data_IF_208474960499
#
_entry.id   IF_208474960499
#
_cell.length_a   1.000
_cell.length_b   1.000
_cell.length_c   1.000
_cell.angle_alpha   90.00
_cell.angle_beta   90.00
_cell.angle_gamma   90.00
#
_symmetry.space_group_name_H-M   'P 1'
#
loop_
_entity.id
_entity.type
_entity.pdbx_description
1 polymer ?
#
# COMPACT_ATOMS: atom_id res chain seq x y z
N UNK A 1 5.02 42.21 -5.73
CA UNK A 1 4.82 42.25 -4.42
C UNK A 1 6.19 41.75 -3.53
N UNK A 2 6.95 42.17 -2.98
CA UNK A 2 7.86 41.52 -2.25
C UNK A 2 7.04 40.45 -1.40
N UNK A 3 7.57 39.22 -1.47
CA UNK A 3 6.69 38.22 -0.41
C UNK A 3 8.33 37.34 0.32
N UNK A 4 9.09 37.87 0.77
CA UNK A 4 10.11 37.60 1.59
C UNK A 4 9.79 36.78 2.53
N UNK A 5 8.44 36.42 3.33
CA UNK A 5 7.73 35.87 4.48
C UNK A 5 7.27 34.44 4.11
N UNK A 6 6.83 34.85 2.87
CA UNK A 6 6.63 33.49 2.01
C UNK A 6 7.72 32.48 1.85
N UNK A 7 8.47 32.96 1.12
CA UNK A 7 9.94 32.18 0.59
C UNK A 7 10.65 31.63 2.23
N UNK A 8 10.38 32.96 2.89
CA UNK A 8 11.12 32.19 4.17
C UNK A 8 10.94 30.56 4.62
N UNK A 9 9.27 30.99 4.79
CA UNK A 9 8.25 29.60 5.37
C UNK A 9 8.22 28.81 4.64
N UNK A 10 8.48 28.91 3.15
CA UNK A 10 8.61 27.41 2.24
C UNK A 10 9.95 26.95 2.20
N UNK A 11 10.99 27.66 2.41
CA UNK A 11 12.51 27.04 2.78
C UNK A 11 12.46 26.57 4.33
N UNK A 12 11.76 26.78 5.27
CA UNK A 12 11.91 26.36 6.78
C UNK A 12 10.80 24.85 6.91
N UNK A 13 9.91 25.08 5.99
CA UNK A 13 9.21 23.82 5.38
C UNK A 13 9.82 22.59 4.96
N UNK A 14 10.60 23.07 3.96
CA UNK A 14 11.46 22.47 3.48
C UNK A 14 12.42 21.51 4.42
N UNK A 15 13.39 22.42 4.69
CA UNK A 15 14.28 21.75 5.82
C UNK A 15 13.43 21.36 7.06
N UNK A 16 12.68 21.65 7.71
CA UNK A 16 12.14 20.69 8.93
C UNK A 16 11.35 19.51 8.54
N UNK A 17 10.37 19.79 7.33
CA UNK A 17 9.31 19.03 7.09
C UNK A 17 9.70 18.20 6.00
N UNK A 18 10.83 18.37 4.73
CA UNK A 18 11.16 17.85 3.44
C UNK A 18 10.07 17.92 2.61
N UNK A 19 9.10 19.37 2.43
CA UNK A 19 8.08 19.06 1.87
C UNK A 19 8.87 20.52 0.51
N UNK A 20 9.12 19.83 -0.69
CA UNK A 20 9.47 20.63 -1.34
C UNK A 20 8.77 22.05 -1.86
N UNK A 21 9.81 23.04 -2.10
CA UNK A 21 9.90 24.40 -1.76
C UNK A 21 8.42 24.38 -3.27
N UNK A 22 9.05 24.12 -4.31
CA UNK A 22 8.23 24.22 -5.53
C UNK A 22 6.72 23.19 -5.84
N UNK A 23 6.61 22.46 -5.05
CA UNK A 23 5.07 21.90 -4.49
C UNK A 23 4.34 23.04 -3.93
N UNK A 24 4.77 23.20 -2.35
CA UNK A 24 4.01 24.35 -1.81
C UNK A 24 3.23 26.05 -2.24
N UNK A 25 4.53 26.20 -3.54
CA UNK A 25 4.61 27.27 -4.56
C UNK A 25 3.71 27.01 -5.51
N UNK A 26 3.66 26.43 -5.96
CA UNK A 26 2.57 25.59 -6.86
C UNK A 26 1.49 25.71 -6.44
N UNK A 27 1.16 25.21 -4.96
CA UNK A 27 -0.50 25.35 -4.59
C UNK A 27 -0.49 26.66 -4.09
N UNK A 28 0.31 28.12 -3.19
CA UNK A 28 -0.14 28.86 -3.19
C UNK A 28 -0.64 29.69 -4.67
N UNK A 29 -0.03 29.02 -5.59
CA UNK A 29 -0.08 30.06 -7.08
C UNK A 29 -1.77 29.50 -7.52
N UNK A 30 -1.98 28.21 -7.50
CA UNK A 30 -3.40 27.62 -7.97
C UNK A 30 -4.38 28.20 -7.31
N UNK A 31 -4.16 28.59 -5.59
CA UNK A 31 -4.99 29.33 -4.73
C UNK A 31 -5.34 30.53 -5.04
N UNK A 32 -4.01 31.35 -5.68
CA UNK A 32 -4.54 33.17 -5.57
C UNK A 32 -4.85 32.78 -7.26
N UNK A 33 -4.89 32.04 -7.99
CA UNK A 33 -5.64 32.36 -9.17
C UNK A 33 -6.77 31.98 -9.20
N UNK A 34 -7.38 30.60 -8.23
CA UNK A 34 -8.83 30.21 -7.93
C UNK A 34 -9.37 31.28 -7.60
N UNK A 35 -8.82 32.36 -6.51
CA UNK A 35 -9.09 33.58 -5.88
C UNK A 35 -9.66 34.43 -6.09
N UNK A 36 -8.63 35.03 -7.19
CA UNK A 36 -8.76 36.12 -8.30
C UNK A 36 -9.93 35.57 -8.69
N UNK A 37 -9.88 34.56 -9.76
CA UNK A 37 -11.02 34.40 -10.82
C UNK A 37 -12.56 34.07 -10.01
N UNK A 38 -12.48 33.93 -8.85
CA UNK A 38 -13.55 34.19 -8.08
C UNK A 38 -14.42 35.72 -8.01
N UNK A 39 -13.31 36.47 -7.33
CA UNK A 39 -13.56 37.48 -6.92
C UNK A 39 -13.70 38.54 -8.34
N UNK A 40 -13.58 38.35 -9.87
CA UNK A 40 -13.67 38.36 -10.98
C UNK A 40 -14.14 37.56 -11.78
N UNK A 41 -15.43 38.08 -12.40
CA UNK A 41 -16.31 37.16 -13.08
C UNK A 41 -16.11 37.45 -14.60
N UNK A 42 -16.29 36.81 -15.41
CA UNK A 42 -15.37 36.85 -16.78
C UNK A 42 -13.96 36.12 -16.99
N UNK A 43 -12.87 36.50 -15.79
CA UNK A 43 -11.61 36.07 -16.24
C UNK A 43 -11.67 34.81 -16.06
N UNK A 44 -10.86 34.58 -17.26
CA UNK A 44 -10.61 32.92 -17.32
C UNK A 44 -9.17 32.72 -17.48
N UNK A 45 -8.20 33.19 -17.61
CA UNK A 45 -6.50 33.09 -17.19
C UNK A 45 -6.24 34.26 -16.70
N UNK A 46 -5.53 33.48 -15.73
CA UNK A 46 -4.16 34.13 -14.69
C UNK A 46 -3.42 33.56 -14.38
N UNK A 47 -2.43 34.29 -14.71
CA UNK A 47 -1.11 33.79 -14.58
C UNK A 47 -0.29 34.49 -13.50
N UNK A 48 0.30 33.95 -12.40
CA UNK A 48 1.33 34.42 -11.71
C UNK A 48 2.71 34.04 -11.60
N UNK A 49 3.81 34.83 -12.19
CA UNK A 49 5.09 34.78 -12.49
C UNK A 49 6.12 34.75 -11.00
N UNK A 50 6.64 33.94 -10.59
CA UNK A 50 7.57 33.81 -9.94
C UNK A 50 8.73 33.98 -10.03
N UNK A 51 9.58 35.04 -9.36
CA UNK A 51 10.83 35.96 -9.39
C UNK A 51 11.30 35.09 -8.02
N UNK A 52 12.56 33.63 -8.06
CA UNK A 52 13.05 33.37 -6.78
C UNK A 52 13.60 34.24 -6.18
N UNK A 53 14.99 34.75 -7.21
CA UNK A 53 15.91 35.46 -6.54
C UNK A 53 15.08 36.50 -6.41
N UNK A 54 14.83 37.70 -6.89
CA UNK A 54 14.02 38.68 -5.89
C UNK A 54 13.23 38.18 -4.76
N UNK A 55 12.43 37.28 -4.44
CA UNK A 55 11.02 36.70 -3.39
C UNK A 55 9.81 37.73 -3.94
N UNK A 56 9.83 37.66 -5.10
CA UNK A 56 8.60 38.92 -6.03
C UNK A 56 7.77 37.74 -6.22
N UNK A 57 6.50 37.95 -6.30
CA UNK A 57 5.04 37.36 -6.89
C UNK A 57 4.55 38.62 -7.86
N UNK A 58 4.46 38.35 -9.32
CA UNK A 58 3.55 38.95 -9.40
C UNK A 58 2.59 37.98 -10.60
N UNK A 59 1.06 38.95 -10.58
CA UNK A 59 0.12 38.40 -11.19
C UNK A 59 -0.42 39.09 -12.37
N UNK A 60 -0.70 38.61 -13.27
CA UNK A 60 -1.41 39.04 -14.63
C UNK A 60 -2.54 38.11 -15.20
N UNK A 61 -3.48 39.50 -15.57
CA UNK A 61 -4.38 38.70 -16.74
C UNK A 61 -4.32 38.40 -17.76
N UNK A 62 -4.14 37.43 -18.37
CA UNK A 62 -4.10 37.32 -19.90
C UNK A 62 -5.48 37.34 -20.36
N UNK A 63 -5.46 38.19 -21.48
CA UNK A 63 -6.52 38.84 -22.58
C UNK A 63 -6.03 38.29 -23.92
N UNK A 64 -6.63 37.66 -24.51
CA UNK A 64 -7.12 37.80 -26.12
C UNK A 64 -7.25 39.00 -26.80
N UNK A 65 -6.49 39.62 -27.72
CA UNK A 65 -6.44 40.27 -28.60
C UNK A 65 -7.71 40.36 -29.62
N UNK A 66 -8.93 40.95 -29.76
CA UNK A 66 -9.85 40.92 -30.50
C UNK A 66 -10.27 42.63 -31.01
N UNK A 67 -11.16 42.11 -32.16
CA UNK A 67 -11.40 43.23 -32.90
C UNK A 67 -13.22 44.19 -31.93
N UNK A 68 -13.64 43.14 -32.07
CA UNK A 68 -15.18 43.44 -30.64
C UNK A 68 -15.18 42.48 -29.22
N UNK A 69 -14.95 43.22 -28.61
CA UNK A 69 -15.05 42.66 -27.06
C UNK A 69 -16.33 42.15 -26.58
N UNK A 70 -16.27 40.77 -26.37
CA UNK A 70 -17.82 40.24 -26.45
C UNK A 70 -17.45 40.53 -24.26
N UNK A 71 -16.17 39.69 -24.05
CA UNK A 71 -15.69 39.41 -22.82
C UNK A 71 -15.05 40.24 -22.39
N UNK A 72 -15.10 41.56 -21.40
CA UNK A 72 -13.78 42.18 -20.75
C UNK A 72 -13.62 41.21 -20.30
N UNK A 73 -13.61 40.46 -19.41
CA UNK A 73 -12.75 39.69 -18.33
C UNK A 73 -11.52 39.03 -18.74
N UNK A 74 -11.90 38.23 -20.43
CA UNK A 74 -11.06 37.17 -21.20
C UNK A 74 -10.25 37.99 -22.14
N UNK A 75 -11.25 39.27 -23.31
CA UNK A 75 -10.76 39.68 -24.04
C UNK A 75 -10.04 41.38 -23.70
N UNK A 76 -9.58 41.50 -24.87
CA UNK A 76 -9.01 43.32 -24.97
C UNK A 76 -9.43 43.63 -26.17
N UNK A 77 -9.49 45.03 -26.86
CA UNK A 77 -9.67 45.22 -27.76
C UNK A 77 -8.02 45.96 -28.78
N UNK A 78 -7.80 45.67 -30.10
CA UNK A 78 -6.81 46.06 -30.49
C UNK A 78 -6.37 47.14 -30.11
N UNK A 79 -7.03 48.42 -30.00
CA UNK A 79 -6.29 49.71 -29.90
C UNK A 79 -5.95 50.28 -28.72
N UNK A 80 -6.62 49.21 -27.89
CA UNK A 80 -6.28 49.26 -26.28
C UNK A 80 -4.73 48.36 -26.24
N UNK A 81 -4.87 47.38 -26.97
CA UNK A 81 -3.60 46.58 -26.69
C UNK A 81 -2.38 47.34 -27.32
N UNK A 82 -2.44 47.85 -28.53
CA UNK A 82 -1.44 48.41 -28.95
C UNK A 82 -1.33 50.11 -28.30
N UNK A 83 -2.03 50.35 -27.64
CA UNK A 83 -1.76 51.88 -26.73
C UNK A 83 -1.04 51.14 -25.55
N UNK A 84 -0.71 50.13 -25.48
CA UNK A 84 0.22 49.02 -24.14
C UNK A 84 1.41 49.25 -25.09
N UNK A 85 1.56 48.25 -25.99
CA UNK A 85 2.48 48.44 -26.94
C UNK A 85 2.15 48.05 -28.60
N UNK A 86 2.95 48.89 -29.36
CA UNK A 86 2.63 48.64 -30.54
C UNK A 86 2.99 47.40 -31.75
N UNK A 87 3.77 46.77 -30.90
CA UNK A 87 3.93 45.02 -30.96
C UNK A 87 3.04 44.01 -31.43
N UNK A 88 1.55 44.27 -30.28
CA UNK A 88 0.39 43.42 -30.40
C UNK A 88 -0.13 43.63 -32.14
N UNK A 89 -0.73 42.06 -32.27
CA UNK A 89 -1.47 41.91 -32.96
C UNK A 89 -2.78 41.55 -32.95
N UNK A 90 -3.97 41.66 -33.79
CA UNK A 90 -4.91 40.38 -33.74
C UNK A 90 -4.83 38.79 -33.69
N UNK A 91 -5.61 38.69 -32.82
CA UNK A 91 -5.38 37.25 -31.70
C UNK A 91 -4.08 36.90 -31.39
N UNK A 92 -3.54 37.57 -30.74
CA UNK A 92 -2.65 37.60 -29.55
C UNK A 92 -2.73 37.97 -28.53
N UNK A 93 -2.37 37.80 -27.69
CA UNK A 93 -1.91 37.52 -26.37
C UNK A 93 -1.40 38.34 -25.88
N UNK A 94 -2.44 39.26 -24.42
CA UNK A 94 -1.76 40.51 -23.42
C UNK A 94 -1.44 40.12 -22.05
N UNK A 95 -0.60 40.06 -21.27
CA UNK A 95 -0.50 39.72 -20.27
C UNK A 95 -0.82 41.50 -19.41
N UNK A 96 -2.14 41.63 -18.58
CA UNK A 96 -2.05 42.56 -17.79
C UNK A 96 -1.83 42.80 -16.17
N UNK A 97 -1.11 43.24 -15.65
CA UNK A 97 -0.49 43.01 -14.59
C UNK A 97 -1.86 43.68 -13.20
N UNK A 98 -1.83 42.73 -12.55
CA UNK A 98 -2.53 43.01 -11.53
C UNK A 98 -2.15 44.24 -10.76
N UNK A 99 -2.90 44.75 -9.77
CA UNK A 99 -2.90 46.45 -8.81
C UNK A 99 -2.11 45.24 -7.44
N UNK A 100 -0.93 45.76 -7.33
CA UNK A 100 -0.22 44.75 -5.59
C UNK A 100 -0.73 45.02 -4.79
N UNK A 101 -2.07 46.24 -4.53
CA UNK A 101 -3.09 46.03 -3.36
C UNK A 101 -3.91 45.34 -3.72
N UNK A 102 -4.52 44.83 -4.59
CA UNK A 102 -5.80 44.12 -4.45
C UNK A 102 -4.99 42.62 -4.82
N UNK A 103 -3.65 42.15 -5.14
CA UNK A 103 -2.98 41.09 -5.33
C UNK A 103 -3.07 40.18 -3.87
N UNK A 104 -2.74 41.37 -2.75
CA UNK A 104 -2.00 41.18 -1.92
C UNK A 104 -3.27 41.21 -0.91
N UNK A 105 -4.44 41.88 -0.76
CA UNK A 105 -5.38 41.51 -0.31
C UNK A 105 -6.34 39.84 -0.77
N UNK A 106 -6.17 39.39 -1.96
CA UNK A 106 -6.52 38.04 -2.31
C UNK A 106 -5.54 37.16 -1.48
N UNK A 107 -4.14 37.53 -1.24
CA UNK A 107 -3.26 36.71 -0.41
C UNK A 107 -3.64 36.69 0.74
N UNK A 108 -3.32 37.41 1.15
CA UNK A 108 -3.58 37.51 2.89
C UNK A 108 -4.96 36.84 3.52
N UNK A 109 -6.07 36.52 2.42
CA UNK A 109 -7.41 36.25 3.03
C UNK A 109 -7.38 34.75 2.82
N UNK A 110 -6.78 34.35 1.66
CA UNK A 110 -6.58 33.09 1.54
C UNK A 110 -5.49 31.69 1.82
N UNK A 111 -4.27 32.65 2.31
CA UNK A 111 -2.94 32.12 1.66
C UNK A 111 -3.29 31.34 3.20
N UNK A 112 -3.45 31.55 4.61
CA UNK A 112 -3.14 30.62 5.76
C UNK A 112 -3.48 29.30 5.44
N UNK A 113 -4.92 28.95 5.20
CA UNK A 113 -5.90 28.23 4.52
C UNK A 113 -5.54 27.15 3.41
N UNK A 114 -5.19 28.09 2.25
CA UNK A 114 -3.89 27.20 1.25
C UNK A 114 -2.76 26.60 1.71
N UNK A 115 -2.15 27.36 2.63
CA UNK A 115 -0.80 26.63 2.95
C UNK A 115 -1.07 25.64 4.19
N UNK A 116 -2.28 25.56 4.76
CA UNK A 116 -2.47 24.38 5.71
C UNK A 116 -2.63 23.17 4.99
N UNK A 117 -3.89 23.41 3.82
CA UNK A 117 -4.20 22.32 2.85
C UNK A 117 -2.91 21.59 2.43
N UNK A 118 -2.35 23.01 1.57
CA UNK A 118 -0.72 22.31 0.55
C UNK A 118 0.09 21.13 2.26
N UNK A 119 -0.15 21.74 2.76
CA UNK A 119 1.05 21.09 3.75
C UNK A 119 0.08 19.62 4.43
N UNK A 120 -1.08 19.61 4.53
CA UNK A 120 -1.75 18.08 4.53
C UNK A 120 -1.74 17.25 3.44
N UNK A 121 -1.41 17.66 2.40
CA UNK A 121 -1.61 17.11 0.93
C UNK A 121 -0.44 16.45 0.78
N UNK A 122 0.99 17.13 1.29
CA UNK A 122 2.39 17.01 0.97
C UNK A 122 2.59 15.81 2.08
N UNK A 123 2.44 16.13 3.31
CA UNK A 123 2.54 15.19 4.61
C UNK A 123 1.71 13.66 3.87
N UNK A 124 0.07 13.79 3.60
CA UNK A 124 -0.39 12.85 3.53
C UNK A 124 0.59 12.11 1.70
N UNK A 125 1.18 12.78 1.00
CA UNK A 125 1.66 12.16 -0.22
C UNK A 125 3.13 11.35 0.87
N UNK A 126 3.86 11.73 0.97
CA UNK A 126 4.79 11.70 1.71
C UNK A 126 4.86 10.01 2.51
N UNK A 127 3.89 9.92 3.24
CA UNK A 127 3.20 8.67 3.97
C UNK A 127 3.09 7.90 2.88
N UNK A 128 2.28 8.03 2.35
CA UNK A 128 1.47 7.50 1.15
C UNK A 128 2.73 6.60 0.37
N UNK A 129 3.51 6.96 0.01
CA UNK A 129 4.92 6.81 -1.39
C UNK A 129 5.75 5.82 -0.08
N UNK A 130 6.28 6.94 1.15
CA UNK A 130 7.24 5.80 2.40
C UNK A 130 6.59 4.33 2.74
N UNK A 131 5.36 4.49 2.79
CA UNK A 131 4.62 3.25 3.44
C UNK A 131 4.11 2.52 2.09
N UNK A 132 3.83 3.19 1.00
CA UNK A 132 3.71 2.43 -0.02
C UNK A 132 5.14 1.76 -0.83
N UNK A 133 6.18 1.92 -0.33
CA UNK A 133 7.40 1.12 -0.90
C UNK A 133 7.67 -0.12 0.14
N UNK A 134 6.92 -0.19 1.28
CA UNK A 134 7.04 -1.04 2.28
C UNK A 134 5.75 -2.10 2.39
N UNK A 135 4.63 -1.71 1.37
CA UNK A 135 3.53 -2.82 1.07
C UNK A 135 4.53 -4.23 0.91
N UNK A 136 3.17 -5.53 1.17
CA UNK A 136 4.29 -6.59 1.40
C UNK A 136 5.49 -6.96 2.30
N UNK A 137 5.80 -5.57 3.09
CA UNK A 137 6.59 -6.28 4.45
C UNK A 137 5.77 -6.39 5.43
N UNK A 138 6.79 -7.14 6.26
CA UNK A 138 6.32 -7.65 8.21
C UNK A 138 6.86 -6.10 8.74
N UNK A 139 5.96 -5.80 9.51
CA UNK A 139 5.96 -4.48 10.19
C UNK A 139 5.99 -4.81 12.09
N UNK A 140 6.55 -4.37 12.65
CA UNK A 140 6.28 -4.04 14.16
C UNK A 140 5.49 -2.82 14.62
N UNK A 141 4.66 -3.30 15.08
CA UNK A 141 3.51 -2.20 15.51
C UNK A 141 2.77 -2.51 16.97
N UNK A 142 2.98 -0.91 17.77
CA UNK A 142 1.97 -1.23 19.17
C UNK A 142 0.32 -1.27 19.19
N UNK A 143 -0.24 -1.64 19.57
CA UNK A 143 -1.80 -1.39 19.93
C UNK A 143 -1.90 -0.22 20.86
N UNK A 144 -2.44 0.70 19.74
CA UNK A 144 -2.69 1.81 20.25
C UNK A 144 -4.26 2.40 21.05
N UNK A 145 -5.19 1.57 19.82
CA UNK A 145 -6.42 1.41 20.40
C UNK A 145 -7.14 0.53 19.68
N UNK A 146 -8.54 -0.19 20.02
CA UNK A 146 -9.47 -0.99 19.59
C UNK A 146 -10.66 0.00 19.76
N UNK A 147 -10.90 0.41 18.41
CA UNK A 147 -12.31 0.67 18.14
C UNK A 147 -13.66 -0.36 18.20
N UNK A 148 -14.93 0.68 18.86
CA UNK A 148 -16.21 0.11 19.07
C UNK A 148 -16.69 -1.01 18.22
N UNK A 149 -16.03 -0.97 16.59
CA UNK A 149 -16.30 -2.11 15.32
C UNK A 149 -15.88 -2.78 15.64
N UNK A 150 -14.50 -3.10 16.70
CA UNK A 150 -13.35 -4.26 16.52
C UNK A 150 -12.47 -3.73 15.78
N UNK A 151 -12.60 -2.75 14.94
CA UNK A 151 -10.81 -2.05 14.39
C UNK A 151 -9.66 -1.83 15.39
N UNK A 152 -8.46 -2.62 14.98
CA UNK A 152 -7.56 -2.31 15.81
C UNK A 152 -6.47 -1.22 15.30
N UNK A 153 -6.14 -0.42 15.74
CA UNK A 153 -5.45 0.63 15.86
C UNK A 153 -3.74 0.68 16.23
N UNK A 154 -2.99 0.23 14.83
CA UNK A 154 -1.65 -0.07 15.59
C UNK A 154 -0.57 1.64 15.40
N UNK A 155 0.14 1.43 16.09
CA UNK A 155 1.28 2.31 15.83
C UNK A 155 2.61 2.14 14.94
N UNK A 156 2.71 2.03 13.89
CA UNK A 156 3.88 1.80 12.87
C UNK A 156 5.02 2.84 13.06
N UNK A 157 6.08 2.77 12.72
CA UNK A 157 7.31 2.94 12.43
C UNK A 157 7.94 3.80 13.75
N UNK A 158 8.23 4.65 13.75
CA UNK A 158 9.29 5.57 14.77
C UNK A 158 9.48 6.84 14.36
N UNK A 159 9.57 7.74 15.85
CA UNK A 159 9.70 8.75 15.40
C UNK A 159 8.63 10.23 14.85
N UNK A 160 9.37 11.04 13.71
CA UNK A 160 8.34 11.63 12.72
C UNK A 160 8.20 10.99 11.41
N UNK A 161 8.29 9.90 11.15
CA UNK A 161 7.80 8.48 10.50
C UNK A 161 6.33 7.87 11.20
N UNK A 162 6.46 8.23 12.49
CA UNK A 162 5.30 6.97 13.10
C UNK A 162 3.97 7.75 12.34
N UNK A 163 3.29 6.23 11.82
CA UNK A 163 2.01 5.99 11.41
C UNK A 163 0.72 5.30 11.94
N UNK A 164 -0.71 5.54 11.50
CA UNK A 164 -1.58 4.50 12.39
C UNK A 164 -1.56 3.65 11.10
N UNK A 165 -1.42 2.05 11.46
CA UNK A 165 -2.13 0.96 10.33
C UNK A 165 -3.54 0.48 11.63
N UNK A 166 -3.96 0.21 10.51
CA UNK A 166 -5.29 -0.03 10.71
C UNK A 166 -5.46 -1.83 10.26
N UNK A 167 -6.06 -2.10 11.43
CA UNK A 167 -6.20 -4.02 10.94
C UNK A 167 -7.99 -4.13 11.44
N UNK A 168 -8.79 -4.29 10.32
CA UNK A 168 -9.98 -4.99 10.11
C UNK A 168 -10.48 -5.92 11.19
N UNK A 169 -11.64 -5.94 11.38
CA UNK A 169 -11.84 -7.76 11.95
C UNK A 169 -11.49 -8.71 11.51
N UNK A 170 -11.95 -8.38 10.30
CA UNK A 170 -11.11 -9.82 9.56
C UNK A 170 -9.91 -10.06 9.04
N UNK A 171 -8.96 -9.07 9.40
CA UNK A 171 -7.58 -9.46 9.30
C UNK A 171 -6.92 -9.92 10.42
N UNK A 172 -7.77 -9.98 11.73
CA UNK A 172 -7.75 -9.99 13.28
C UNK A 172 -7.75 -11.87 13.23
N UNK A 173 -6.38 -12.37 13.51
CA UNK A 173 -6.67 -13.66 14.08
C UNK A 173 -7.64 -14.26 15.05
N UNK A 174 -8.61 -15.23 14.48
CA UNK A 174 -9.82 -15.79 15.65
C UNK A 174 -9.00 -16.15 17.15
N UNK A 175 -9.72 -16.04 17.52
CA UNK A 175 -9.34 -16.52 19.24
C UNK A 175 -8.01 -15.97 19.67
N UNK A 176 -7.33 -14.60 19.22
CA UNK A 176 -6.21 -13.85 19.52
C UNK A 176 -6.68 -12.46 20.37
N UNK A 177 -6.08 -12.29 21.68
CA UNK A 177 -6.43 -11.43 22.32
C UNK A 177 -5.25 -10.34 21.89
N UNK A 178 -5.71 -8.81 21.59
CA UNK A 178 -5.04 -7.91 21.64
C UNK A 178 -5.32 -6.72 22.22
N UNK A 179 -4.23 -6.42 23.33
CA UNK A 179 -4.51 -5.48 24.38
C UNK A 179 -3.78 -4.12 23.72
N UNK A 180 -3.87 -2.71 24.41
CA UNK A 180 -3.38 -1.70 24.22
C UNK A 180 -1.76 -1.95 24.47
N UNK A 181 -0.97 -0.95 24.25
CA UNK A 181 0.43 -1.34 24.60
C UNK A 181 1.13 -2.58 24.18
N UNK A 182 0.28 -3.02 23.25
CA UNK A 182 1.23 -5.09 23.23
C UNK A 182 1.92 -4.97 22.03
N UNK A 183 3.33 -5.14 21.68
CA UNK A 183 3.77 -5.49 19.99
C UNK A 183 3.73 -6.56 19.88
N UNK A 184 2.93 -6.10 18.42
CA UNK A 184 2.70 -7.25 17.15
C UNK A 184 3.35 -6.87 16.29
N UNK A 185 3.91 -7.96 15.23
CA UNK A 185 4.08 -8.32 14.44
C UNK A 185 2.84 -8.36 13.38
N UNK A 186 3.04 -7.66 11.91
CA UNK A 186 1.80 -7.19 11.20
C UNK A 186 2.27 -7.03 9.59
N UNK A 187 1.63 -7.63 8.50
CA UNK A 187 1.98 -7.92 7.03
C UNK A 187 1.27 -6.43 6.84
N UNK A 188 1.90 -5.63 6.33
CA UNK A 188 1.57 -4.46 5.35
C UNK A 188 0.84 -4.89 4.00
N UNK A 189 -0.33 -5.20 3.82
CA UNK A 189 -1.01 -5.40 2.77
C UNK A 189 -0.89 -4.10 1.71
N UNK A 190 -1.55 -2.85 1.82
CA UNK A 190 -1.72 -2.22 1.44
C UNK A 190 -1.79 -0.43 1.71
N UNK A 191 -1.86 0.48 0.72
CA UNK A 191 -1.58 1.78 1.40
C UNK A 191 -2.64 2.42 0.66
N UNK A 192 -4.07 2.63 0.96
CA UNK A 192 -5.28 3.44 0.32
C UNK A 192 -4.86 4.45 0.73
N UNK A 193 -5.34 5.42 -0.25
CA UNK A 193 -5.51 6.94 -0.45
C UNK A 193 -7.21 6.90 -0.11
N UNK A 194 -7.53 7.93 1.26
CA UNK A 194 -8.58 8.19 1.00
C UNK A 194 -9.05 9.58 1.26
N UNK A 195 -10.51 10.18 0.82
CA UNK A 195 -10.48 11.75 1.36
C UNK A 195 -10.00 12.57 2.79
N UNK A 196 -9.32 11.40 3.55
CA UNK A 196 -9.20 11.76 5.09
C UNK A 196 -7.80 11.87 5.39
N UNK A 197 -6.97 11.16 4.05
CA UNK A 197 -5.20 10.88 4.24
C UNK A 197 -4.97 9.27 3.79
N UNK A 198 -3.79 8.83 3.41
CA UNK A 198 -3.83 7.48 3.66
C UNK A 198 -4.34 6.58 4.56
N UNK A 199 -4.44 5.46 4.65
CA UNK A 199 -4.54 4.37 5.31
C UNK A 199 -3.57 3.33 5.16
N UNK A 200 -2.72 3.52 6.26
CA UNK A 200 -1.97 2.12 6.32
C UNK A 200 -2.72 0.41 6.35
N UNK A 201 -3.17 -0.18 5.49
CA UNK A 201 -3.61 -1.68 5.71
C UNK A 201 -2.70 -2.67 6.40
N UNK A 202 -2.92 -3.30 7.26
CA UNK A 202 -2.57 -4.07 7.61
C UNK A 202 -2.98 -5.69 8.30
N UNK A 203 -2.69 -6.55 7.76
CA UNK A 203 -2.99 -8.23 8.36
C UNK A 203 -2.01 -8.78 9.01
N UNK A 204 -2.86 -10.00 10.27
CA UNK A 204 -2.36 -10.83 11.13
C UNK A 204 -2.91 -12.27 10.63
N UNK A 205 -3.95 -12.11 9.10
CA UNK A 205 -4.20 -13.82 8.61
C UNK A 205 -4.07 -13.77 7.26
N UNK A 206 -2.92 -12.69 6.78
CA UNK A 206 -2.51 -12.80 5.27
C UNK A 206 -1.35 -14.19 5.55
N UNK A 207 -1.63 -14.90 4.02
CA UNK A 207 -0.34 -15.68 3.99
C UNK A 207 1.01 -14.98 3.99
N UNK A 208 1.17 -14.23 3.60
CA UNK A 208 2.44 -13.19 3.50
C UNK A 208 3.19 -12.84 4.68
N UNK A 209 1.96 -13.16 5.75
CA UNK A 209 2.77 -13.23 6.81
C UNK A 209 3.61 -13.84 7.30
N UNK A 210 3.03 -14.84 6.98
CA UNK A 210 4.03 -16.66 7.69
C UNK A 210 5.06 -16.49 6.65
N UNK A 211 5.43 -16.50 5.36
CA UNK A 211 6.22 -16.07 4.26
C UNK A 211 7.25 -15.00 5.07
N UNK A 212 7.10 -13.89 4.86
CA UNK A 212 7.82 -12.93 5.78
C UNK A 212 8.33 -13.35 7.30
N UNK A 213 7.75 -14.09 7.96
CA UNK A 213 8.55 -14.81 9.02
C UNK A 213 9.29 -15.56 9.20
N UNK A 214 9.15 -16.47 7.50
CA UNK A 214 10.50 -17.57 7.07
C UNK A 214 11.19 -16.60 6.59
N UNK A 215 11.48 -15.58 6.11
CA UNK A 215 12.13 -14.98 5.36
C UNK A 215 13.51 -14.39 6.67
N UNK A 216 12.70 -13.97 7.73
CA UNK A 216 13.42 -13.56 8.80
C UNK A 216 14.09 -14.53 9.51
N UNK A 217 13.76 -15.74 9.49
CA UNK A 217 14.05 -16.53 10.38
C UNK A 217 14.92 -17.61 10.01
N UNK A 218 14.91 -18.17 8.71
CA UNK A 218 15.72 -19.00 7.36
C UNK A 218 16.33 -18.01 6.37
N UNK A 219 18.05 -18.07 6.72
CA UNK A 219 18.93 -17.47 6.11
C UNK A 219 19.20 -18.23 4.77
N UNK A 220 18.73 -19.39 4.68
CA UNK A 220 18.38 -20.01 3.08
C UNK A 220 17.10 -19.52 2.51
N UNK A 221 16.34 -18.69 2.48
CA UNK A 221 15.18 -18.17 2.22
C UNK A 221 15.18 -16.36 2.15
N UNK A 222 16.03 -16.60 2.89
CA UNK A 222 16.43 -14.72 2.69
C UNK A 222 17.39 -14.62 1.43
N UNK A 223 18.61 -15.82 1.44
CA UNK A 223 19.49 -15.69 0.28
C UNK A 223 18.94 -16.16 -1.25
N UNK A 224 17.74 -17.09 -1.53
CA UNK A 224 16.89 -17.50 -2.49
C UNK A 224 17.34 -18.75 -2.25
N UNK A 225 18.51 -19.28 -1.64
CA UNK A 225 18.65 -21.20 -1.89
C UNK A 225 17.78 -22.01 -1.94
N UNK A 226 16.55 -21.73 -1.04
CA UNK A 226 15.13 -21.93 -0.26
C UNK A 226 14.52 -20.93 -0.57
N UNK A 227 13.23 -21.63 -1.76
CA UNK A 227 12.16 -20.83 -1.75
C UNK A 227 11.10 -21.49 -2.05
N UNK A 228 9.71 -21.08 -1.53
CA UNK A 228 8.74 -21.14 -0.89
C UNK A 228 7.40 -20.58 -1.84
N UNK A 229 7.42 -22.34 -2.22
CA UNK A 229 6.50 -21.91 -3.74
C UNK A 229 4.40 -21.80 -3.58
N UNK A 230 4.61 -21.74 -2.70
CA UNK A 230 2.92 -22.26 -1.80
C UNK A 230 2.88 -21.92 -0.67
N UNK A 231 1.43 -21.17 0.05
CA UNK A 231 1.61 -21.31 1.41
C UNK A 231 -0.16 -21.66 1.59
N UNK A 232 -0.68 -22.39 1.89
CA UNK A 232 -2.46 -22.35 1.78
C UNK A 232 -2.39 -21.76 3.46
N UNK A 233 -3.15 -21.13 4.35
CA UNK A 233 -3.37 -20.70 5.72
C UNK A 233 -4.82 -20.83 6.25
N UNK A 234 -5.19 -20.84 7.24
CA UNK A 234 -6.22 -20.97 8.16
C UNK A 234 -5.44 -20.21 9.40
N UNK A 235 -5.68 -19.22 9.35
CA UNK A 235 -5.52 -18.34 10.53
C UNK A 235 -5.38 -18.19 12.00
N UNK A 236 -4.46 -18.61 12.51
CA UNK A 236 -4.96 -19.02 14.17
C UNK A 236 -5.07 -20.33 14.60
N UNK A 237 -5.29 -21.40 13.68
CA UNK A 237 -5.27 -22.71 13.46
C UNK A 237 -4.28 -23.63 12.88
N UNK A 238 -3.80 -22.97 11.12
CA UNK A 238 -3.22 -23.96 10.39
C UNK A 238 -2.46 -23.47 9.18
N UNK A 239 -1.26 -23.30 8.88
CA UNK A 239 -0.68 -23.56 8.08
C UNK A 239 0.13 -24.88 7.22
N UNK A 240 0.16 -24.67 5.84
CA UNK A 240 0.99 -25.66 4.93
C UNK A 240 1.19 -25.03 4.15
N UNK A 241 3.00 -24.81 4.03
CA UNK A 241 4.03 -24.51 2.83
C UNK A 241 5.02 -25.42 2.16
N UNK A 242 5.04 -25.01 0.89
CA UNK A 242 5.55 -26.05 0.02
C UNK A 242 6.56 -25.01 -0.42
N UNK A 243 7.98 -25.44 0.19
CA UNK A 243 9.51 -24.92 -0.21
C UNK A 243 10.23 -25.83 -1.31
N UNK A 244 11.06 -25.62 -1.74
CA UNK A 244 11.54 -26.16 -2.82
C UNK A 244 13.36 -25.48 -2.57
N UNK A 245 13.95 -26.67 -3.20
CA UNK A 245 15.43 -25.46 -2.84
C UNK A 245 16.35 -25.80 -4.35
N UNK A 246 17.16 -24.68 -4.35
CA UNK A 246 17.56 -24.55 -5.81
C UNK A 246 19.42 -25.00 -5.74
N UNK A 247 19.52 -25.67 -4.50
CA UNK A 247 20.69 -26.00 -4.29
C UNK A 247 20.32 -27.71 -4.08
N UNK A 248 20.60 -28.60 -4.53
CA UNK A 248 20.60 -30.25 -4.18
C UNK A 248 21.01 -30.70 -3.02
N UNK A 249 22.07 -30.18 -2.78
CA UNK A 249 22.75 -30.45 -1.38
C UNK A 249 21.69 -30.04 -0.01
N UNK A 250 21.13 -28.88 -0.26
CA UNK A 250 20.13 -28.19 0.87
C UNK A 250 18.76 -28.56 0.86
N UNK A 251 18.97 -29.30 1.76
CA UNK A 251 17.18 -29.95 2.22
C UNK A 251 16.10 -28.84 2.47
N UNK A 252 15.49 -28.14 1.73
CA UNK A 252 14.80 -27.38 2.27
C UNK A 252 13.45 -27.55 3.51
N UNK A 253 13.35 -28.71 4.04
CA UNK A 253 12.18 -28.76 5.09
C UNK A 253 13.63 -28.81 6.45
N UNK A 254 14.30 -29.58 6.08
CA UNK A 254 15.39 -29.05 7.55
C UNK A 254 15.83 -28.21 7.38
N UNK A 255 16.11 -27.16 6.57
CA UNK A 255 16.74 -25.33 7.03
C UNK A 255 15.26 -24.49 7.54
N UNK A 256 14.25 -25.14 6.60
CA UNK A 256 12.82 -24.32 7.22
C UNK A 256 12.58 -24.35 8.66
N UNK A 257 13.17 -26.06 9.09
CA UNK A 257 12.48 -26.32 10.70
C UNK A 257 13.65 -26.01 11.42
N UNK A 258 15.05 -26.04 10.96
CA UNK A 258 16.18 -25.81 11.95
C UNK A 258 16.73 -26.69 12.87
N UNK A 259 17.54 -26.34 13.85
CA UNK A 259 18.67 -27.56 14.68
C UNK A 259 17.01 -27.69 15.77
N UNK A 260 16.56 -28.91 16.26
CA UNK A 260 15.73 -29.28 17.46
C UNK A 260 14.47 -28.72 16.75
N UNK A 261 13.80 -28.11 15.34
CA UNK A 261 12.46 -26.93 15.28
C UNK A 261 12.75 -25.86 15.94
N UNK A 262 14.22 -24.75 15.73
CA UNK A 262 13.96 -23.79 16.65
C UNK A 262 13.45 -22.96 16.07
N UNK A 263 13.80 -22.59 14.64
CA UNK A 263 13.47 -21.68 13.89
C UNK A 263 11.99 -21.92 13.60
N UNK A 264 11.54 -23.20 13.27
CA UNK A 264 9.69 -22.97 13.29
C UNK A 264 9.60 -22.88 14.55
N UNK A 265 9.49 -23.02 15.29
CA UNK A 265 9.26 -22.70 16.68
C UNK A 265 8.89 -21.60 17.36
N UNK A 266 10.19 -20.76 16.55
CA UNK A 266 10.10 -19.31 16.90
C UNK A 266 8.65 -18.42 16.12
N UNK A 267 8.71 -18.99 14.91
CA UNK A 267 7.29 -19.18 13.73
C UNK A 267 6.04 -19.15 14.94
N UNK A 268 6.12 -20.61 15.32
CA UNK A 268 4.33 -21.07 16.00
C UNK A 268 4.54 -20.68 17.10
N UNK A 269 5.24 -19.69 17.61
CA UNK A 269 5.07 -18.87 19.13
C UNK A 269 4.62 -17.31 18.44
N UNK A 270 5.36 -16.72 17.68
CA UNK A 270 4.63 -15.74 16.74
C UNK A 270 3.34 -15.16 16.58
N UNK A 271 2.95 -16.68 15.80
CA UNK A 271 1.34 -17.12 15.57
C UNK A 271 0.77 -17.44 16.45
N UNK A 272 1.08 -17.56 17.90
CA UNK A 272 0.36 -17.93 19.18
C UNK A 272 -0.08 -19.47 18.87
N UNK A 273 0.96 -20.18 18.43
CA UNK A 273 0.42 -21.62 18.66
C UNK A 273 -0.23 -22.18 16.65
N UNK A 274 -0.64 -21.18 16.26
CA UNK A 274 -0.63 -21.89 14.56
C UNK A 274 0.10 -23.01 14.37
N UNK A 275 -0.10 -24.26 13.98
CA UNK A 275 0.36 -24.89 13.23
C UNK A 275 1.12 -25.06 12.22
N UNK A 276 2.09 -25.41 11.92
CA UNK A 276 3.03 -25.00 10.47
C UNK A 276 3.24 -26.05 9.80
N UNK A 277 3.06 -26.86 8.23
CA UNK A 277 3.18 -28.33 7.86
C UNK A 277 4.09 -27.63 6.98
N UNK A 278 5.63 -27.73 6.78
CA UNK A 278 6.95 -27.28 5.81
C UNK A 278 6.98 -29.27 4.74
N UNK A 279 6.20 -28.63 3.81
CA UNK A 279 5.97 -29.62 2.81
C UNK A 279 6.88 -29.14 1.42
N UNK A 280 7.87 -30.90 1.21
CA UNK A 280 8.65 -30.50 -0.17
C UNK A 280 7.68 -29.88 -1.77
N UNK A 281 8.32 -29.30 -1.89
CA UNK A 281 7.57 -29.11 -3.66
C UNK A 281 8.12 -29.88 -4.55
N UNK A 282 7.28 -30.52 -5.32
CA UNK A 282 7.83 -31.35 -6.42
C UNK A 282 6.79 -30.81 -7.81
N UNK A 283 7.35 -30.65 -8.87
CA UNK A 283 6.99 -30.50 -10.14
C UNK A 283 6.06 -31.40 -11.06
N UNK A 284 6.04 -33.12 -9.94
CA UNK A 284 5.10 -33.85 -10.54
C UNK A 284 3.99 -33.36 -9.51
N UNK A 285 2.48 -33.48 -10.36
CA UNK A 285 1.51 -32.98 -9.41
C UNK A 285 0.98 -34.26 -8.59
N UNK A 286 1.46 -35.46 -8.85
CA UNK A 286 1.01 -36.62 -8.17
C UNK A 286 1.55 -36.85 -6.83
N UNK A 287 3.06 -36.89 -7.19
CA UNK A 287 4.40 -36.63 -5.68
C UNK A 287 3.74 -35.24 -5.02
N UNK A 288 3.88 -33.83 -5.52
CA UNK A 288 3.13 -32.65 -4.89
C UNK A 288 1.69 -33.03 -4.09
N UNK A 289 0.84 -33.46 -4.49
CA UNK A 289 -0.74 -33.65 -4.04
C UNK A 289 -0.18 -34.52 -2.74
N UNK A 290 0.18 -35.75 -2.81
CA UNK A 290 0.47 -36.79 -2.01
C UNK A 290 1.58 -36.00 -0.76
N UNK A 291 2.56 -35.34 -1.22
CA UNK A 291 3.19 -34.44 0.48
C UNK A 291 1.83 -33.36 1.11
N UNK A 292 1.56 -32.66 0.10
CA UNK A 292 0.38 -31.57 0.74
C UNK A 292 -0.73 -32.57 1.24
N UNK A 293 -0.77 -33.61 1.53
CA UNK A 293 -1.97 -34.10 2.68
C UNK A 293 -0.99 -34.70 3.92
N UNK A 294 0.59 -34.68 3.64
CA UNK A 294 0.64 -35.11 5.09
C UNK A 294 0.11 -34.48 6.04
N UNK A 295 -0.01 -35.08 7.79
CA UNK A 295 0.71 -36.43 8.12
C UNK A 295 0.21 -37.71 7.37
N UNK A 296 -0.87 -37.51 6.46
CA UNK A 296 -1.30 -39.06 6.16
C UNK A 296 -0.78 -39.58 5.21
N UNK A 297 -0.01 -41.17 5.07
CA UNK A 297 0.10 -41.66 3.82
C UNK A 297 -0.95 -41.45 2.54
N UNK A 298 0.14 -41.68 1.80
CA UNK A 298 -1.13 -41.56 0.46
C UNK A 298 -0.83 -42.94 -0.21
N UNK A 299 -1.17 -43.74 -1.31
CA UNK A 299 -1.13 -44.97 -1.46
C UNK A 299 -0.82 -44.52 -2.62
N UNK A 300 -2.16 -44.12 -3.56
CA UNK A 300 -1.78 -43.48 -4.90
C UNK A 300 -2.67 -42.13 -5.51
N UNK A 301 -2.26 -41.68 -6.23
CA UNK A 301 -2.98 -40.53 -6.68
C UNK A 301 -2.96 -40.67 -7.74
N UNK A 302 -4.58 -40.28 -8.45
CA UNK A 302 -4.91 -40.34 -9.85
C UNK A 302 -5.30 -38.96 -10.35
N UNK A 303 -4.89 -38.63 -11.32
CA UNK A 303 -4.66 -37.16 -12.09
C UNK A 303 -6.22 -37.25 -13.01
N UNK A 304 -6.65 -36.28 -12.83
CA UNK A 304 -8.06 -36.61 -14.20
C UNK A 304 -7.44 -35.49 -15.29
N UNK A 305 -7.73 -36.29 -16.43
CA UNK A 305 -7.53 -35.49 -17.86
C UNK A 305 -7.78 -34.32 -17.75
N UNK A 306 -8.95 -34.49 -17.28
CA UNK A 306 -10.20 -33.03 -17.58
C UNK A 306 -9.97 -32.25 -15.87
N UNK A 307 -8.96 -31.13 -16.41
CA UNK A 307 -9.10 -29.46 -15.80
C UNK A 307 -7.84 -30.52 -14.31
N UNK A 308 -8.09 -29.64 -12.91
CA UNK A 308 -7.20 -29.67 -11.89
C UNK A 308 -7.90 -30.21 -11.31
N UNK A 309 -8.23 -32.06 -11.44
CA UNK A 309 -9.26 -32.38 -10.49
C UNK A 309 -7.84 -33.66 -9.86
N UNK A 310 -8.39 -34.15 -8.99
CA UNK A 310 -7.69 -35.40 -8.35
C UNK A 310 -8.26 -36.33 -7.67
N UNK A 311 -8.30 -37.64 -7.45
CA UNK A 311 -9.10 -38.99 -6.58
C UNK A 311 -7.64 -39.20 -5.88
N UNK A 312 -7.31 -39.22 -4.69
CA UNK A 312 -6.50 -40.06 -3.65
C UNK A 312 -7.03 -41.06 -3.47
N UNK A 313 -6.08 -42.45 -2.87
CA UNK A 313 -6.21 -43.18 -1.94
C UNK A 313 -5.33 -43.04 -0.87
N UNK A 314 -6.03 -43.40 0.08
CA UNK A 314 -5.49 -43.41 1.22
C UNK A 314 -5.12 -44.99 2.01
N UNK A 315 -4.81 -45.21 2.86
CA UNK A 315 -5.35 -46.14 3.70
C UNK A 315 -6.54 -45.46 4.59
N UNK A 316 -7.07 -47.17 5.08
CA UNK A 316 -8.66 -46.91 5.19
C UNK A 316 -8.38 -46.25 6.96
N UNK A 317 -7.58 -46.80 7.91
CA UNK A 317 -6.79 -46.10 9.07
C UNK A 317 -6.51 -44.50 8.92
N UNK A 318 -5.96 -44.54 7.32
CA UNK A 318 -5.58 -42.82 7.67
C UNK A 318 -6.68 -41.69 6.38
N UNK A 319 -7.64 -41.77 6.49
CA UNK A 319 -8.61 -41.53 5.63
C UNK A 319 -9.19 -40.20 7.08
N UNK A 320 -9.72 -40.50 7.87
CA UNK A 320 -9.80 -39.55 8.55
C UNK A 320 -8.43 -38.47 9.10
N UNK A 321 -7.49 -38.65 8.87
CA UNK A 321 -6.04 -38.28 9.02
C UNK A 321 -5.78 -36.91 7.54
N UNK A 322 -6.22 -37.80 6.91
CA UNK A 322 -6.07 -37.20 5.32
C UNK A 322 -6.88 -36.11 5.46
N UNK A 323 -8.68 -36.44 5.67
CA UNK A 323 -9.22 -35.51 5.39
C UNK A 323 -8.98 -34.20 6.69
N UNK A 324 -8.62 -34.08 7.75
CA UNK A 324 -8.49 -33.63 8.97
C UNK A 324 -9.83 -33.18 9.73
N UNK A 325 -10.12 -32.43 10.78
CA UNK A 325 -11.18 -32.03 11.46
C UNK A 325 -11.75 -30.70 10.87
N UNK A 326 -13.27 -31.34 10.70
CA UNK A 326 -14.07 -30.48 9.61
C UNK A 326 -13.07 -30.19 8.03
N UNK A 327 -12.30 -31.45 7.79
CA UNK A 327 -11.68 -31.11 5.96
C UNK A 327 -10.60 -30.53 6.00
N UNK A 328 -9.90 -29.85 7.42
CA UNK A 328 -8.97 -28.85 7.24
C UNK A 328 -8.26 -29.25 6.56
N UNK A 329 -7.48 -30.87 6.96
CA UNK A 329 -6.54 -30.86 6.14
C UNK A 329 -6.13 -30.69 4.51
N UNK A 330 -7.78 -31.64 4.71
CA UNK A 330 -7.92 -31.64 2.52
C UNK A 330 -8.19 -30.20 2.15
N UNK A 331 -8.52 -29.76 2.38
CA UNK A 331 -9.02 -28.05 2.18
C UNK A 331 -7.55 -27.21 2.26
N UNK A 332 -6.81 -27.42 3.16
CA UNK A 332 -5.46 -26.55 2.70
C UNK A 332 -4.75 -27.67 1.89
N UNK A 333 -4.51 -28.98 1.76
CA UNK A 333 -3.90 -29.55 0.54
C UNK A 333 -4.35 -29.05 -1.08
N UNK A 334 -5.60 -28.42 -0.66
CA UNK A 334 -6.36 -28.71 -2.18
C UNK A 334 -6.00 -27.06 -2.57
N UNK A 335 -6.04 -26.21 -1.10
CA UNK A 335 -5.25 -24.89 -1.65
C UNK A 335 -4.12 -24.66 -1.99
N UNK A 336 -3.40 -25.25 -1.08
CA UNK A 336 -1.60 -25.21 -1.50
C UNK A 336 -1.45 -25.90 -2.84
N UNK A 337 -1.82 -26.86 -3.73
CA UNK A 337 -1.49 -27.53 -4.88
C UNK A 337 -2.46 -26.93 -6.32
N UNK A 338 -3.74 -26.02 -5.63
CA UNK A 338 -4.43 -25.67 -6.49
C UNK A 338 -5.62 -27.00 -7.36
N UNK A 339 -5.59 -28.17 -6.77
CA UNK A 339 -6.34 -29.31 -7.10
C UNK A 339 -7.48 -29.77 -6.12
N UNK A 340 -8.36 -29.80 -6.99
CA UNK A 340 -9.67 -30.71 -6.23
C UNK A 340 -9.53 -31.65 -6.11
N UNK A 341 -9.39 -32.46 -4.69
CA UNK A 341 -8.86 -33.28 -4.06
C UNK A 341 -10.32 -34.18 -3.30
N UNK A 342 -10.19 -35.27 -4.39
CA UNK A 342 -11.33 -36.23 -3.80
C UNK A 342 -10.51 -37.57 -2.84
N UNK A 343 -10.74 -37.34 -2.19
CA UNK A 343 -9.82 -38.58 -0.90
C UNK A 343 -10.91 -39.87 -0.99
N UNK A 344 -10.38 -41.07 -1.19
CA UNK A 344 -11.04 -42.28 -0.48
C UNK A 344 -10.16 -43.48 0.30
N UNK A 345 -10.47 -44.44 0.49
CA UNK A 345 -9.79 -45.63 1.51
C UNK A 345 -9.42 -46.47 0.54
N UNK A 346 -8.23 -47.61 0.84
CA UNK A 346 -8.29 -48.47 -0.46
C UNK A 346 -9.25 -49.32 -0.57
N UNK A 347 -9.88 -49.54 0.76
CA UNK A 347 -11.33 -50.64 0.64
C UNK A 347 -12.24 -50.17 -0.36
N UNK A 348 -11.89 -48.80 -0.94
CA UNK A 348 -13.20 -48.20 -1.79
C UNK A 348 -13.27 -49.11 -2.99
N UNK A 349 -14.31 -49.78 -3.69
CA UNK A 349 -14.55 -50.26 -5.38
C UNK A 349 -15.10 -49.90 -6.10
N UNK A 350 -15.32 -48.45 -5.62
CA UNK A 350 -16.28 -47.66 -6.60
C UNK A 350 -15.54 -47.08 -8.15
N UNK A 351 -15.83 -46.69 -9.04
CA UNK A 351 -15.35 -46.62 -10.28
C UNK A 351 -15.52 -44.60 -10.35
#
# INVERSE_FOLDING_TARGET
>A
MKCEEIFAALELLEKERGIPQDFMMGKIIQALTAAYKKDHEGVENVIVDVNEEKKDLRMYVQKEIVEEVENPGSQISLEDARAMSAKYQLGGVVNIPVKNVEFGRIAAGNGKQVIIQGLREAEHGMIYDEWGSKEHEILTGTVHRIDPRGTVHLRIGSGNEATEGLMGSNEQVPGEELTEGQLVKVYLVEVRRTTRGPQVMVSRTHPGLVKRLFELEVPEIYDGTVEIRSIAREAGSRTKMAVWSNDENVDPIGACVGPKGQRVGSIVEELRGEKIDIIKYSDDPAEYIAAALAPADVVEVRLSDEGKLCRVIVPDDQLSLAIGKEGQNARLAARLTGYKIDIKPASYTGE
#
